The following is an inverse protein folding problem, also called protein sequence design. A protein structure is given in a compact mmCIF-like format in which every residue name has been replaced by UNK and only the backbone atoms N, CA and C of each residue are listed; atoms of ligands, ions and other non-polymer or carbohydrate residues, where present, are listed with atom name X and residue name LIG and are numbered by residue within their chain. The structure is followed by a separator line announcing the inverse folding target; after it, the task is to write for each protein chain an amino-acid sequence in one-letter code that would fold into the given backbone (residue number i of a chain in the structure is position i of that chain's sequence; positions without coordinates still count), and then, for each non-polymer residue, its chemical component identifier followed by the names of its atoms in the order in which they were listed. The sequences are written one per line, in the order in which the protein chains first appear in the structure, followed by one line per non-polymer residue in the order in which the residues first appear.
data_IF_192860400205
#
_entry.id   IF_192860400205
#
_cell.length_a   1.000
_cell.length_b   1.000
_cell.length_c   1.000
_cell.angle_alpha   90.00
_cell.angle_beta   90.00
_cell.angle_gamma   90.00
#
_symmetry.space_group_name_H-M   'P 1'
#
loop_
_entity.id
_entity.type
_entity.pdbx_description
1 polymer ?
#
# COMPACT_ATOMS: atom_id res chain seq x y z
N UNK A 1 -11.81 -11.11 11.24
CA UNK A 1 -12.90 -10.67 10.20
C UNK A 1 -14.14 -10.45 10.66
N UNK A 2 -14.69 -10.86 12.08
CA UNK A 2 -15.91 -10.34 12.39
C UNK A 2 -15.73 -8.78 12.79
N UNK A 3 -14.96 -8.86 13.30
CA UNK A 3 -14.73 -7.09 13.42
C UNK A 3 -14.91 -6.20 11.87
N UNK A 4 -14.16 -6.48 10.95
CA UNK A 4 -14.33 -6.37 9.49
C UNK A 4 -15.73 -6.27 8.97
N UNK A 5 -16.28 -7.01 9.04
CA UNK A 5 -17.59 -7.33 9.14
C UNK A 5 -18.62 -6.16 9.14
N UNK A 6 -18.26 -6.32 10.48
CA UNK A 6 -18.68 -5.00 11.45
C UNK A 6 -18.70 -3.84 10.59
N UNK A 7 -17.39 -3.38 10.80
CA UNK A 7 -16.66 -2.05 10.18
C UNK A 7 -16.88 -1.72 8.70
N UNK A 8 -16.92 -2.48 7.78
CA UNK A 8 -16.93 -2.27 6.40
C UNK A 8 -18.16 -3.18 6.07
N UNK A 9 -19.09 -3.89 6.61
CA UNK A 9 -20.22 -4.71 5.78
C UNK A 9 -19.62 -6.25 5.27
N UNK A 10 -18.27 -6.38 4.94
CA UNK A 10 -17.88 -6.92 4.48
C UNK A 10 -16.41 -7.98 5.11
N UNK A 11 -16.38 -9.05 5.24
CA UNK A 11 -14.92 -9.97 5.80
C UNK A 11 -13.95 -10.06 5.09
N UNK A 12 -13.02 -8.88 5.37
CA UNK A 12 -11.48 -9.23 4.45
C UNK A 12 -10.66 -9.22 5.76
N UNK A 13 -9.33 -10.21 5.15
CA UNK A 13 -8.27 -10.45 5.74
C UNK A 13 -7.03 -9.79 5.49
N UNK A 14 -7.23 -8.80 4.43
CA UNK A 14 -6.22 -8.26 3.92
C UNK A 14 -4.93 -7.52 4.88
N UNK A 15 -5.63 -6.70 5.80
CA UNK A 15 -5.66 -6.05 7.06
C UNK A 15 -5.22 -6.38 8.29
N UNK A 16 -5.71 -7.62 9.10
CA UNK A 16 -5.47 -8.27 9.74
C UNK A 16 -4.48 -9.56 9.36
N UNK A 17 -4.55 -10.30 8.44
CA UNK A 17 -3.60 -11.31 8.27
C UNK A 17 -1.67 -10.59 8.86
N UNK A 18 -1.67 -9.87 7.85
CA UNK A 18 0.27 -9.15 8.54
C UNK A 18 -0.58 -8.18 9.73
N UNK A 19 -1.22 -7.95 10.36
CA UNK A 19 -1.24 -7.83 11.82
C UNK A 19 -0.79 -8.96 12.30
N UNK A 20 -1.29 -9.87 12.40
CA UNK A 20 -1.23 -11.34 13.26
C UNK A 20 0.25 -11.72 13.10
N UNK A 21 0.59 -12.21 11.59
CA UNK A 21 1.63 -12.50 11.22
C UNK A 21 2.83 -12.04 11.35
N UNK A 22 2.67 -10.35 10.77
CA UNK A 22 3.68 -9.49 10.82
C UNK A 22 4.05 -9.98 8.88
N UNK A 23 5.39 -8.87 8.74
CA UNK A 23 5.66 -9.08 7.36
C UNK A 23 5.01 -8.70 6.19
N UNK A 24 5.14 -9.71 4.97
CA UNK A 24 4.16 -9.15 3.75
C UNK A 24 3.41 -10.65 3.64
N UNK A 25 1.78 -10.09 3.29
CA UNK A 25 1.25 -11.25 3.21
C UNK A 25 -0.01 -11.85 2.20
N UNK A 26 0.16 -12.49 1.45
CA UNK A 26 -0.44 -13.03 0.39
C UNK A 26 -1.79 -13.43 0.47
N UNK A 27 -3.18 -13.19 0.85
CA UNK A 27 -4.48 -13.27 0.81
C UNK A 27 -5.14 -13.79 -0.51
N UNK A 28 -5.21 -15.25 -0.89
CA UNK A 28 -5.34 -15.82 -1.88
C UNK A 28 -6.84 -15.81 -1.62
N UNK A 29 -7.71 -16.53 -0.84
CA UNK A 29 -8.55 -16.88 -0.87
C UNK A 29 -9.56 -16.62 0.68
N UNK A 30 -10.52 -16.03 1.04
CA UNK A 30 -11.36 -15.84 2.19
C UNK A 30 -12.10 -16.88 2.50
N UNK A 31 -12.70 -17.97 1.02
CA UNK A 31 -13.00 -18.98 1.85
C UNK A 31 -13.01 -20.37 1.00
N UNK A 32 -11.88 -21.26 1.37
CA UNK A 32 -11.57 -21.09 2.77
C UNK A 32 -10.76 -20.02 2.68
N UNK A 33 -9.78 -19.74 4.11
CA UNK A 33 -8.99 -18.65 4.06
C UNK A 33 -7.72 -19.25 3.87
N UNK A 34 -7.09 -18.80 3.16
CA UNK A 34 -6.17 -19.23 2.26
C UNK A 34 -4.80 -17.77 2.49
N UNK A 35 -3.94 -17.46 3.70
CA UNK A 35 -3.06 -16.56 3.14
C UNK A 35 -1.69 -17.14 3.41
N UNK A 36 -0.83 -16.66 2.68
CA UNK A 36 0.76 -17.04 2.53
C UNK A 36 0.96 -15.91 2.76
N UNK A 37 2.52 -16.43 3.30
CA UNK A 37 3.73 -15.56 4.22
C UNK A 37 4.95 -15.29 3.07
N UNK A 38 4.81 -13.86 2.70
CA UNK A 38 5.84 -13.42 1.73
C UNK A 38 7.12 -13.13 2.45
N UNK A 39 8.55 -13.57 2.08
CA UNK A 39 9.74 -13.21 2.35
C UNK A 39 9.50 -11.49 1.82
N UNK A 40 10.05 -10.58 2.71
CA UNK A 40 10.29 -9.39 2.14
C UNK A 40 11.88 -8.91 2.57
N UNK A 41 12.49 -7.91 1.88
CA UNK A 41 13.88 -7.43 1.75
C UNK A 41 13.66 -6.56 2.94
N UNK A 42 14.78 -6.06 3.70
CA UNK A 42 14.93 -4.79 4.65
C UNK A 42 14.37 -3.54 3.79
N UNK A 43 13.75 -3.43 3.81
CA UNK A 43 12.66 -2.34 2.62
C UNK A 43 12.63 -1.22 4.16
N UNK A 44 12.70 0.42 3.83
CA UNK A 44 11.67 1.23 4.40
C UNK A 44 10.68 1.61 3.86
N UNK A 45 9.49 2.18 4.65
CA UNK A 45 7.87 2.17 4.32
C UNK A 45 7.90 3.27 4.30
N UNK A 46 7.85 4.76 3.79
CA UNK A 46 7.26 5.86 3.93
C UNK A 46 5.50 6.45 4.10
N UNK A 47 4.95 6.90 5.00
CA UNK A 47 3.60 6.87 5.01
C UNK A 47 3.43 7.91 4.74
N UNK A 48 2.58 8.79 4.03
CA UNK A 48 1.59 9.94 4.58
C UNK A 48 0.44 10.01 4.63
N UNK A 49 -0.40 10.65 6.04
CA UNK A 49 -1.67 10.58 5.55
C UNK A 49 -2.29 11.37 6.20
N UNK A 50 -2.68 12.67 4.84
CA UNK A 50 -3.31 13.67 5.33
C UNK A 50 -4.85 13.90 5.93
N UNK A 51 -5.27 14.82 6.25
CA UNK A 51 -6.43 14.68 7.72
C UNK A 51 -7.25 14.83 6.59
N UNK A 52 -7.74 13.78 5.70
CA UNK A 52 -9.00 14.30 5.12
C UNK A 52 -9.90 13.06 5.84
N UNK A 53 -10.89 13.00 5.62
CA UNK A 53 -12.53 12.09 5.64
C UNK A 53 -12.26 11.53 3.92
N UNK A 54 -11.52 9.78 3.70
CA UNK A 54 -12.06 9.02 2.76
C UNK A 54 -13.19 8.19 3.42
N UNK A 55 -14.62 7.88 2.98
CA UNK A 55 -15.10 6.77 3.44
C UNK A 55 -14.97 5.62 2.93
N UNK A 56 -14.77 4.41 3.57
CA UNK A 56 -14.47 3.35 2.71
C UNK A 56 -15.20 2.99 1.69
N UNK A 57 -17.04 2.83 2.32
CA UNK A 57 -18.09 2.98 1.07
C UNK A 57 -18.18 3.67 -0.03
N UNK A 58 -17.71 5.03 0.05
CA UNK A 58 -17.44 5.78 -1.14
C UNK A 58 -16.00 5.52 -2.11
N UNK A 59 -15.08 5.46 -1.42
CA UNK A 59 -13.46 4.15 -2.27
C UNK A 59 -14.02 3.10 -2.71
N UNK A 60 -15.37 2.31 -2.38
CA UNK A 60 -15.77 1.35 -3.08
C UNK A 60 -17.09 1.50 -4.05
N UNK A 61 -17.48 2.09 -3.87
CA UNK A 61 -19.24 2.78 -4.97
C UNK A 61 -18.10 3.19 -6.26
N UNK A 62 -16.90 4.04 -6.21
CA UNK A 62 -16.26 4.83 -7.42
C UNK A 62 -15.77 3.45 -8.22
N UNK A 63 -15.14 2.00 -7.45
CA UNK A 63 -14.92 0.85 -8.56
C UNK A 63 -15.56 0.55 -9.21
N UNK A 64 -15.16 0.37 -10.90
CA UNK A 64 -15.22 -0.01 -12.17
C UNK A 64 -16.01 -1.38 -11.97
N UNK A 65 -17.28 -2.01 -11.97
CA UNK A 65 -17.78 -3.18 -12.20
C UNK A 65 -16.86 -4.18 -12.94
N UNK A 66 -16.47 -3.87 -14.50
CA UNK A 66 -15.90 -4.17 -15.11
C UNK A 66 -14.53 -3.79 -15.71
N UNK A 67 -13.49 -4.37 -15.98
CA UNK A 67 -12.28 -3.73 -16.18
C UNK A 67 -12.04 -4.63 -17.71
N UNK A 68 -11.12 -3.98 -18.45
CA UNK A 68 -10.33 -4.17 -19.85
C UNK A 68 -9.16 -5.52 -20.20
N UNK A 69 -9.85 -6.45 -20.86
CA UNK A 69 -8.62 -7.13 -20.18
C UNK A 69 -6.87 -6.69 -20.23
N UNK A 70 -6.65 -5.81 -21.22
CA UNK A 70 -5.48 -5.72 -21.40
C UNK A 70 -5.08 -5.43 -19.99
N UNK A 71 -5.58 -4.61 -18.79
CA UNK A 71 -5.57 -3.53 -17.97
C UNK A 71 -5.29 -5.03 -16.76
N UNK A 72 -6.08 -6.34 -16.82
CA UNK A 72 -6.34 -7.05 -15.93
C UNK A 72 -5.24 -8.46 -16.12
N UNK A 73 -4.71 -8.07 -17.34
CA UNK A 73 -3.13 -8.52 -18.12
C UNK A 73 -2.05 -8.22 -17.24
N UNK A 74 -2.29 -6.91 -17.61
CA UNK A 74 -0.91 -5.57 -17.50
C UNK A 74 -0.83 -5.72 -15.79
N UNK A 75 -2.11 -5.89 -14.68
CA UNK A 75 -2.45 -6.02 -13.32
C UNK A 75 -1.39 -7.47 -13.32
N UNK A 76 -1.73 -8.49 -13.33
CA UNK A 76 -1.52 -9.97 -12.84
C UNK A 76 -0.35 -9.81 -13.28
N UNK A 77 0.24 -9.32 -14.34
CA UNK A 77 1.89 -9.31 -14.36
C UNK A 77 2.66 -8.37 -13.30
N UNK A 78 2.15 -7.90 -12.99
CA UNK A 78 2.35 -6.80 -11.99
C UNK A 78 2.94 -7.92 -10.20
N UNK A 79 1.59 -8.12 -10.10
CA UNK A 79 1.09 -8.54 -8.95
C UNK A 79 2.53 -9.98 -8.72
N UNK A 80 2.52 -10.64 -9.99
CA UNK A 80 3.31 -11.96 -10.28
C UNK A 80 4.79 -11.30 -9.97
N UNK A 81 4.94 -10.59 -10.62
CA UNK A 81 6.21 -9.93 -10.41
C UNK A 81 6.57 -9.02 -9.48
N UNK A 82 5.71 -8.44 -8.58
CA UNK A 82 5.93 -7.73 -7.10
C UNK A 82 6.27 -9.55 -6.26
N UNK A 83 5.43 -10.42 -6.24
CA UNK A 83 5.54 -11.41 -5.21
C UNK A 83 6.95 -12.51 -5.67
N UNK A 84 7.40 -12.28 -6.94
CA UNK A 84 8.94 -12.69 -7.37
C UNK A 84 10.23 -11.74 -6.92
N UNK A 85 9.73 -10.62 -7.12
CA UNK A 85 10.62 -9.75 -6.51
C UNK A 85 10.56 -9.78 -5.08
N UNK A 86 10.02 -10.26 -4.32
CA UNK A 86 10.21 -10.41 -3.16
C UNK A 86 10.97 -11.09 -2.59
N UNK A 87 10.22 -12.74 -3.11
CA UNK A 87 11.38 -14.09 -3.24
C UNK A 87 12.57 -14.00 -3.66
N UNK A 88 12.46 -12.87 -4.72
CA UNK A 88 14.80 -13.20 -5.26
C UNK A 88 14.97 -11.91 -4.44
N UNK A 89 14.42 -10.83 -3.66
CA UNK A 89 14.92 -10.08 -3.17
C UNK A 89 15.75 -9.11 -4.34
N UNK A 90 14.75 -9.04 -5.63
CA UNK A 90 15.28 -7.79 -6.69
C UNK A 90 14.51 -6.91 -6.72
N UNK A 91 14.83 -5.77 -5.66
CA UNK A 91 14.59 -4.06 -5.54
C UNK A 91 13.58 -3.67 -7.07
N UNK A 92 14.62 -4.13 -8.41
CA UNK A 92 14.06 -3.43 -9.69
C UNK A 92 12.91 -3.94 -9.85
N UNK A 93 12.62 -5.26 -9.84
CA UNK A 93 11.55 -6.18 -9.87
C UNK A 93 10.27 -5.22 -8.99
N UNK A 94 10.87 -5.42 -7.79
CA UNK A 94 9.66 -4.62 -6.44
C UNK A 94 9.05 -3.57 -7.45
N UNK A 95 9.97 -2.02 -7.56
CA UNK A 95 9.80 -0.97 -7.96
C UNK A 95 9.36 -0.92 -9.32
N UNK A 96 9.38 -1.72 -10.34
CA UNK A 96 8.72 -1.70 -11.33
C UNK A 96 7.47 -2.88 -11.24
N UNK A 97 6.96 -3.47 -10.70
CA UNK A 97 6.31 -4.10 -10.09
C UNK A 97 4.77 -3.34 -9.12
N UNK A 98 5.02 -2.09 -8.57
CA UNK A 98 4.54 -1.36 -7.73
C UNK A 98 3.85 -0.18 -8.25
N UNK A 99 2.92 -0.82 -9.72
CA UNK A 99 1.66 -0.19 -10.32
C UNK A 99 0.63 -0.60 -10.29
N UNK A 100 -0.22 -0.41 -9.38
CA UNK A 100 -2.07 -0.24 -9.90
C UNK A 100 -2.60 0.10 -11.04
N UNK A 101 -2.60 -0.66 -12.45
CA UNK A 101 -3.67 0.21 -13.32
C UNK A 101 -4.99 -0.09 -13.35
N UNK A 102 -5.80 -0.58 -12.14
CA UNK A 102 -7.12 -1.07 -12.03
C UNK A 102 -7.80 -0.18 -11.06
N UNK A 103 -7.53 0.16 -9.90
CA UNK A 103 -8.37 0.42 -8.46
C UNK A 103 -7.53 1.88 -8.42
N UNK A 104 -5.87 1.92 -8.76
CA UNK A 104 -5.35 3.03 -8.16
C UNK A 104 -5.69 4.25 -9.29
N UNK A 105 -6.01 4.21 -10.55
CA UNK A 105 -6.48 5.13 -11.40
C UNK A 105 -7.37 5.69 -10.69
N UNK A 106 -8.62 5.37 -10.16
CA UNK A 106 -9.92 5.57 -9.95
C UNK A 106 -10.63 6.24 -8.22
N UNK A 107 -9.43 5.36 -7.65
CA UNK A 107 -9.14 6.01 -6.22
C UNK A 107 -8.61 7.09 -5.98
N UNK A 108 -7.29 7.31 -6.78
CA UNK A 108 -6.52 8.42 -6.36
C UNK A 108 -7.09 9.66 -6.77
N UNK A 109 -8.54 10.24 -7.40
CA UNK A 109 -9.07 10.95 -7.57
C UNK A 109 -9.95 11.72 -6.09
N UNK A 110 -10.06 10.90 -5.28
CA UNK A 110 -10.47 11.10 -3.86
C UNK A 110 -9.10 11.57 -3.04
N UNK A 111 -8.03 11.46 -3.34
CA UNK A 111 -6.81 12.16 -2.73
C UNK A 111 -5.95 13.21 -3.19
N UNK A 112 -6.43 14.24 -2.76
CA UNK A 112 -5.62 15.54 -3.00
C UNK A 112 -4.24 15.17 -2.96
N UNK A 113 -4.02 15.72 -4.47
CA UNK A 113 -2.01 15.51 -4.72
C UNK A 113 -1.26 14.16 -4.69
N UNK A 114 -2.08 13.14 -5.07
CA UNK A 114 -2.10 11.92 -5.08
C UNK A 114 -0.70 11.73 -5.96
N UNK A 115 -1.08 12.16 -7.51
CA UNK A 115 -0.32 11.82 -8.44
C UNK A 115 1.05 13.16 -8.64
N UNK A 116 1.43 14.21 -7.77
CA UNK A 116 2.48 14.64 -7.21
C UNK A 116 3.23 14.19 -6.16
N UNK A 117 2.28 13.22 -5.73
CA UNK A 117 3.21 12.33 -3.97
C UNK A 117 3.77 11.23 -5.20
N UNK A 118 3.27 10.92 -6.09
CA UNK A 118 4.11 9.89 -6.58
C UNK A 118 5.07 10.03 -7.13
N UNK A 119 4.61 11.17 -7.94
CA UNK A 119 5.72 11.35 -9.20
C UNK A 119 6.89 11.77 -8.37
N UNK A 120 6.74 12.86 -7.26
CA UNK A 120 7.83 13.38 -6.32
C UNK A 120 8.70 12.47 -5.36
N UNK A 121 8.40 11.64 -5.12
CA UNK A 121 8.85 10.55 -4.42
C UNK A 121 9.44 9.38 -5.31
N UNK A 122 9.25 9.03 -6.43
CA UNK A 122 9.94 8.48 -7.02
C UNK A 122 11.07 9.34 -7.78
N UNK A 123 10.52 10.76 -8.04
CA UNK A 123 12.14 11.61 -8.30
C UNK A 123 12.93 11.46 -7.35
N UNK A 124 12.80 11.47 -5.85
CA UNK A 124 13.19 10.88 -4.51
C UNK A 124 14.09 9.69 -4.51
N UNK A 125 13.85 8.56 -5.43
CA UNK A 125 14.62 7.22 -5.08
C UNK A 125 13.04 6.28 -4.76
N UNK A 126 11.97 6.83 -4.12
CA UNK A 126 11.40 5.69 -4.00
C UNK A 126 11.14 4.33 -5.09
N UNK A 127 11.07 2.85 -4.40
CA UNK A 127 11.17 2.26 -5.22
C UNK A 127 9.94 1.76 -6.36
N UNK A 128 8.58 2.17 -5.27
CA UNK A 128 7.30 2.86 -5.72
C UNK A 128 6.46 2.97 -4.55
N UNK A 129 5.00 2.79 -4.35
CA UNK A 129 3.89 2.59 -3.79
C UNK A 129 2.67 3.05 -4.17
N UNK A 130 1.61 3.27 -3.49
CA UNK A 130 0.41 3.97 -4.00
C UNK A 130 -0.21 3.88 -2.55
N UNK A 131 -2.13 3.92 -2.82
CA UNK A 131 -2.72 3.75 -1.70
C UNK A 131 -2.62 2.79 -0.94
N UNK A 132 -3.02 3.25 0.70
CA UNK A 132 -2.87 2.06 1.68
C UNK A 132 -4.36 1.87 2.06
N UNK A 133 -4.61 0.61 1.53
CA UNK A 133 -6.32 0.41 1.50
C UNK A 133 -7.27 0.97 0.85
N UNK A 134 -7.91 1.48 1.47
CA UNK A 134 -8.75 2.40 0.81
C UNK A 134 -8.62 3.85 0.35
N UNK A 135 -7.09 4.33 1.00
CA UNK A 135 -6.76 5.66 1.61
C UNK A 135 -7.57 6.01 2.89
N UNK A 136 -6.88 7.13 3.03
CA UNK A 136 -6.38 8.79 2.31
C UNK A 136 -4.66 8.20 2.38
N UNK A 137 -4.46 7.18 3.21
CA UNK A 137 -2.97 7.05 3.47
C UNK A 137 -2.33 6.49 1.89
N UNK A 138 -0.88 6.98 1.87
CA UNK A 138 0.09 6.83 0.74
C UNK A 138 0.98 6.24 1.44
N UNK A 139 1.92 5.31 1.08
CA UNK A 139 3.02 4.75 1.23
C UNK A 139 3.88 4.88 -0.01
N UNK A 140 4.92 4.42 0.31
CA UNK A 140 6.05 4.32 -0.56
C UNK A 140 7.24 3.49 0.04
N UNK A 141 7.65 2.77 -0.91
CA UNK A 141 9.13 2.25 -0.14
C UNK A 141 10.06 1.82 -0.70
N UNK A 142 11.38 2.25 0.61
CA UNK A 142 12.70 3.07 -0.44
C UNK A 142 13.82 1.92 0.03
N UNK A 143 14.94 1.89 -0.56
CA UNK A 143 16.02 0.67 -0.18
C UNK A 143 16.49 1.10 0.73
N UNK A 144 16.84 2.16 1.61
CA UNK A 144 17.18 2.80 2.87
C UNK A 144 17.11 3.70 3.41
N UNK A 145 16.91 4.64 4.66
CA UNK A 145 16.78 5.17 5.32
C UNK A 145 17.37 6.52 5.17
N UNK A 146 17.78 7.09 4.30
CA UNK A 146 17.95 7.80 3.39
C UNK A 146 17.15 9.13 2.65
N UNK A 147 17.25 7.43 1.77
CA UNK A 147 15.88 7.87 0.73
C UNK A 147 14.14 8.22 1.46
N UNK A 148 14.52 7.26 1.89
CA UNK A 148 12.98 7.10 2.68
C UNK A 148 12.89 8.49 3.70
N UNK A 149 13.84 9.16 4.38
CA UNK A 149 13.38 10.77 4.72
C UNK A 149 13.85 11.59 3.31
N UNK A 150 14.25 10.91 2.33
CA UNK A 150 14.03 12.41 1.41
C UNK A 150 12.46 12.18 0.28
N UNK A 151 12.01 10.66 0.36
CA UNK A 151 10.83 10.47 0.08
C UNK A 151 9.64 11.28 1.29
N UNK A 152 10.28 11.14 2.45
CA UNK A 152 9.24 11.51 3.56
C UNK A 152 9.37 13.52 3.08
N UNK A 153 10.34 14.25 2.85
CA UNK A 153 10.42 15.59 2.52
C UNK A 153 9.79 15.94 0.97
N UNK A 154 9.93 14.99 0.02
CA UNK A 154 8.84 15.25 -1.18
C UNK A 154 7.32 15.27 -0.62
N UNK A 155 6.93 14.15 0.06
CA UNK A 155 5.31 14.07 0.53
C UNK A 155 5.24 15.47 1.27
N UNK A 156 5.72 15.95 1.91
CA UNK A 156 5.29 17.11 2.79
C UNK A 156 5.30 18.29 1.97
N UNK A 157 6.12 18.02 1.22
CA UNK A 157 6.24 19.42 0.28
C UNK A 157 4.94 19.73 -0.52
N UNK A 158 4.26 18.44 -1.17
CA UNK A 158 3.18 18.49 -1.79
C UNK A 158 1.96 18.69 -1.01
N UNK A 159 1.87 18.37 0.52
CA UNK A 159 0.76 18.84 1.08
C UNK A 159 1.00 20.01 1.58
N UNK A 160 2.32 20.72 2.48
CA UNK A 160 2.27 22.14 2.36
C UNK A 160 2.11 22.58 1.25
N UNK A 161 2.15 22.57 0.02
CA UNK A 161 1.75 23.20 -0.79
C UNK A 161 0.43 23.46 -1.23
N UNK A 162 -0.50 22.48 -1.08
CA UNK A 162 -1.69 22.35 -0.86
C UNK A 162 -2.92 22.63 0.37
N UNK A 163 -1.80 23.15 1.35
CA UNK A 163 -2.10 23.45 2.72
C UNK A 163 -3.68 22.49 2.75
N UNK A 164 -3.12 21.08 3.12
CA UNK A 164 -3.86 20.13 3.71
C UNK A 164 -2.65 19.44 5.05
N UNK A 165 -3.60 19.73 6.23
CA UNK A 165 -2.78 19.12 7.12
C UNK A 165 -2.72 17.75 7.02
N UNK A 166 -1.36 17.30 7.61
CA UNK A 166 -0.95 15.58 7.34
C UNK A 166 -0.39 14.75 8.48
N UNK A 167 -0.07 13.43 8.21
CA UNK A 167 1.08 13.39 9.16
C UNK A 167 1.85 12.26 8.43
N UNK A 168 3.34 12.45 8.46
CA UNK A 168 4.20 11.64 7.62
C UNK A 168 5.23 10.34 8.83
N UNK A 169 4.82 9.42 8.64
CA UNK A 169 6.10 8.02 9.10
C UNK A 169 6.82 7.42 8.35
N UNK A 170 7.93 7.21 9.23
CA UNK A 170 9.06 6.38 8.18
C UNK A 170 9.28 5.50 9.63
N UNK A 171 9.20 4.00 8.41
CA UNK A 171 9.37 2.45 9.47
C UNK A 171 9.90 1.68 8.56
N UNK A 172 10.12 0.34 9.02
CA UNK A 172 10.54 -0.51 8.18
C UNK A 172 9.69 -1.46 8.19
N UNK A 173 9.68 -2.43 7.32
CA UNK A 173 8.43 -3.75 7.47
C UNK A 173 8.48 -4.39 8.47
N UNK A 174 7.61 -4.10 9.72
CA UNK A 174 7.58 -5.48 10.88
C UNK A 174 7.90 -6.86 10.56
N UNK A 175 8.60 -7.45 11.06
CA UNK A 175 8.84 -8.81 10.74
C UNK A 175 7.64 -10.06 12.08
N UNK A 176 7.37 -9.19 12.81
CA UNK A 176 6.61 -9.82 13.89
C UNK A 176 5.43 -9.42 13.78
N UNK A 177 4.32 -10.28 13.94
CA UNK A 177 3.21 -9.93 14.16
C UNK A 177 2.72 -9.91 15.82
N UNK A 178 1.28 -10.07 15.86
CA UNK A 178 0.88 -9.73 17.30
C UNK A 178 1.65 -11.04 18.33
N UNK A 179 2.10 -10.54 19.68
CA UNK A 179 2.69 -11.08 20.49
C UNK A 179 1.94 -11.48 21.83
N UNK A 180 1.97 -12.46 22.24
CA UNK A 180 0.99 -12.91 23.48
C UNK A 180 2.54 -12.81 24.47
N UNK A 181 2.29 -12.36 25.77
CA UNK A 181 3.47 -12.07 26.77
C UNK A 181 2.38 -12.43 28.20
N UNK A 182 3.04 -13.75 28.47
CA UNK A 182 2.73 -13.97 29.57
C UNK A 182 2.83 -13.13 30.87
N UNK A 183 2.14 -12.60 32.03
CA UNK A 183 2.11 -12.27 32.91
C UNK A 183 2.61 -13.19 34.49
#
# INVERSE_FOLDING_TARGET
MFGEKLASGVKHADNIAPCILGGVTLVRSIHPLDVIAIPSPDLFVTVVHPQIEVRTSDSRQILRQQVLLKDAIKQWGNIAGLVTGFFKNDLDLIGRSLEDVIIEPVRSILIPGFDAVKKNCREAGALGGGISGSGPSIFMLSKNESVAKEVETAMQQVYDRIGIDYHTYVTTISKKGVEIFSS
#
